data_IF_473615195833
#
_entry.id   IF_473615195833
#
_cell.length_a   1.000
_cell.length_b   1.000
_cell.length_c   1.000
_cell.angle_alpha   90.00
_cell.angle_beta   90.00
_cell.angle_gamma   90.00
#
_symmetry.space_group_name_H-M   'P 1'
#
loop_
_entity.id
_entity.type
_entity.pdbx_description
1 polymer ?
#
# COMPACT_ATOMS: atom_id res chain seq x y z
N UNK A 1 0.21 -3.65 -65.74
CA UNK A 1 0.28 -4.29 -63.96
C UNK A 1 1.40 -4.72 -63.32
N UNK A 2 2.46 -4.08 -63.34
CA UNK A 2 3.19 -4.37 -62.92
C UNK A 2 3.08 -4.87 -61.27
N UNK A 3 3.40 -6.63 -60.81
CA UNK A 3 3.19 -6.56 -59.34
C UNK A 3 4.29 -6.08 -58.78
N UNK A 4 4.20 -5.39 -57.46
CA UNK A 4 5.43 -4.76 -56.43
C UNK A 4 6.12 -5.99 -56.02
N UNK A 5 7.02 -6.27 -56.55
CA UNK A 5 8.13 -7.18 -56.00
C UNK A 5 8.61 -7.13 -54.84
N UNK A 6 7.71 -7.66 -53.71
CA UNK A 6 7.88 -7.79 -52.18
C UNK A 6 9.74 -7.59 -51.81
N UNK A 7 10.35 -8.73 -52.50
CA UNK A 7 11.34 -8.96 -52.55
C UNK A 7 12.71 -7.84 -52.76
N UNK A 8 12.54 -6.71 -53.25
CA UNK A 8 13.16 -5.94 -52.97
C UNK A 8 12.87 -4.61 -51.83
N UNK A 9 12.31 -4.89 -50.73
CA UNK A 9 12.01 -4.42 -49.82
C UNK A 9 12.88 -5.18 -48.61
N UNK A 10 12.83 -5.97 -48.39
CA UNK A 10 13.10 -6.92 -47.35
C UNK A 10 14.90 -7.15 -47.83
N UNK A 11 15.88 -6.31 -47.58
CA UNK A 11 16.93 -6.58 -47.68
C UNK A 11 17.70 -7.65 -46.47
N UNK A 12 18.49 -8.05 -46.16
CA UNK A 12 19.62 -8.74 -45.47
C UNK A 12 19.38 -7.90 -44.04
N UNK A 13 19.81 -6.28 -44.33
CA UNK A 13 20.24 -5.78 -43.25
C UNK A 13 18.52 -5.36 -42.68
N UNK A 14 17.71 -5.39 -43.50
CA UNK A 14 16.40 -4.91 -42.48
C UNK A 14 15.90 -6.60 -42.06
N UNK A 15 16.30 -7.65 -42.68
CA UNK A 15 16.03 -8.78 -41.99
C UNK A 15 17.02 -9.05 -40.11
N UNK A 16 18.11 -8.49 -40.68
CA UNK A 16 19.04 -8.58 -39.42
C UNK A 16 18.47 -7.36 -38.48
N UNK A 17 17.61 -6.26 -38.84
CA UNK A 17 17.16 -5.07 -37.76
C UNK A 17 15.83 -5.75 -37.61
N UNK A 18 15.26 -6.45 -38.25
CA UNK A 18 13.88 -7.40 -37.93
C UNK A 18 14.38 -8.23 -36.66
N UNK A 19 15.03 -9.23 -36.47
CA UNK A 19 15.37 -10.08 -36.07
C UNK A 19 16.23 -9.45 -34.65
N UNK A 20 16.91 -8.25 -34.90
CA UNK A 20 17.59 -7.56 -33.81
C UNK A 20 17.02 -6.94 -33.09
N UNK A 21 16.24 -6.09 -33.57
CA UNK A 21 14.83 -5.58 -32.89
C UNK A 21 14.08 -6.13 -32.05
N UNK A 22 13.53 -7.37 -32.88
CA UNK A 22 12.84 -8.35 -32.45
C UNK A 22 13.18 -9.07 -31.10
N UNK A 23 13.55 -9.54 -30.96
CA UNK A 23 14.86 -9.88 -29.56
C UNK A 23 15.38 -9.36 -28.63
N UNK A 24 15.77 -7.92 -29.10
CA UNK A 24 15.70 -6.65 -28.22
C UNK A 24 14.79 -6.43 -27.31
N UNK A 25 13.63 -6.35 -27.82
CA UNK A 25 12.24 -5.81 -27.90
C UNK A 25 11.89 -6.92 -26.73
N UNK A 26 12.13 -8.54 -27.25
CA UNK A 26 11.26 -9.54 -26.17
C UNK A 26 12.05 -9.39 -25.38
N UNK A 27 13.20 -9.49 -25.07
CA UNK A 27 14.53 -8.99 -23.73
C UNK A 27 13.94 -7.85 -23.08
N UNK A 28 13.57 -6.74 -23.53
CA UNK A 28 13.36 -5.38 -22.92
C UNK A 28 12.25 -5.46 -21.93
N UNK A 29 11.13 -6.56 -22.71
CA UNK A 29 9.76 -6.88 -22.31
C UNK A 29 10.02 -7.22 -21.10
N UNK A 30 10.65 -8.74 -21.50
CA UNK A 30 11.05 -9.38 -19.88
C UNK A 30 11.47 -8.61 -19.01
N UNK A 31 12.14 -7.75 -19.19
CA UNK A 31 13.24 -6.44 -18.11
C UNK A 31 12.02 -6.14 -17.39
N UNK A 32 11.56 -5.32 -18.01
CA UNK A 32 10.21 -4.66 -17.24
C UNK A 32 9.18 -6.00 -16.65
N UNK A 33 8.95 -6.52 -16.95
CA UNK A 33 8.01 -7.66 -15.97
C UNK A 33 8.75 -7.84 -15.31
N UNK A 34 9.90 -8.46 -14.98
CA UNK A 34 10.86 -8.24 -13.83
C UNK A 34 11.38 -7.29 -12.96
N UNK A 35 11.30 -6.65 -14.15
CA UNK A 35 11.26 -5.21 -12.73
C UNK A 35 10.67 -5.16 -11.75
N UNK A 36 9.40 -5.31 -12.78
CA UNK A 36 8.46 -4.84 -12.14
C UNK A 36 7.39 -5.57 -10.58
N UNK A 37 7.39 -6.80 -11.13
CA UNK A 37 7.70 -7.84 -9.82
C UNK A 37 8.66 -7.82 -9.08
N UNK A 38 10.14 -7.55 -9.11
CA UNK A 38 11.01 -7.49 -7.93
C UNK A 38 10.96 -5.77 -6.92
N UNK A 39 10.33 -4.64 -7.82
CA UNK A 39 10.10 -3.81 -7.32
C UNK A 39 8.80 -3.62 -6.48
N UNK A 40 7.91 -4.71 -6.81
CA UNK A 40 6.57 -5.18 -5.83
C UNK A 40 6.97 -5.94 -4.80
N UNK A 41 7.81 -6.10 -4.69
CA UNK A 41 8.21 -7.68 -3.46
C UNK A 41 8.20 -6.28 -2.08
N UNK A 42 7.56 -7.15 -0.99
CA UNK A 42 7.45 -6.83 0.21
C UNK A 42 9.31 -6.61 0.41
N UNK A 43 10.05 -7.33 0.35
CA UNK A 43 11.89 -7.20 0.19
C UNK A 43 12.03 -5.88 -0.21
N UNK A 44 11.81 -5.50 -1.34
CA UNK A 44 12.45 -4.01 -2.10
C UNK A 44 11.38 -2.89 -1.23
N UNK A 45 10.08 -3.30 -0.97
CA UNK A 45 9.61 -2.36 -0.10
C UNK A 45 9.88 -1.83 0.91
N UNK A 46 10.64 -2.77 2.25
CA UNK A 46 10.70 -2.93 3.47
C UNK A 46 12.38 -2.08 3.09
N UNK A 47 13.08 -2.05 2.12
CA UNK A 47 14.82 -1.60 1.84
C UNK A 47 14.68 -0.24 2.82
N UNK A 48 13.82 0.35 2.75
CA UNK A 48 13.70 1.76 3.42
C UNK A 48 13.16 1.56 4.98
N UNK A 49 13.93 2.20 5.59
CA UNK A 49 13.65 1.48 7.66
C UNK A 49 12.53 1.67 7.85
N UNK A 50 12.18 3.37 7.48
CA UNK A 50 10.32 3.77 7.83
C UNK A 50 9.47 2.76 7.27
N UNK A 51 9.33 1.90 6.51
CA UNK A 51 8.20 0.83 5.87
C UNK A 51 8.75 -0.27 6.68
N UNK A 52 9.40 -0.82 7.38
CA UNK A 52 9.81 -1.57 8.57
C UNK A 52 8.44 -1.93 10.06
N UNK A 53 8.07 -0.88 10.05
CA UNK A 53 6.94 -0.25 10.92
C UNK A 53 5.43 -0.59 10.21
N UNK A 54 5.50 -0.81 9.00
CA UNK A 54 4.23 -1.20 8.04
C UNK A 54 4.60 -2.40 7.69
N UNK A 55 5.43 -2.93 7.17
CA UNK A 55 5.71 -4.90 7.55
C UNK A 55 5.40 -5.55 8.99
N UNK A 56 5.87 -4.95 10.16
CA UNK A 56 5.60 -5.05 11.69
C UNK A 56 3.85 -5.57 11.62
N UNK A 57 3.15 -4.35 11.46
CA UNK A 57 1.71 -4.91 11.37
C UNK A 57 1.34 -5.41 10.31
N UNK A 58 1.96 -5.48 8.94
CA UNK A 58 1.50 -6.39 7.56
C UNK A 58 1.76 -7.98 8.34
N UNK A 59 2.70 -8.30 9.21
CA UNK A 59 2.73 -9.70 9.16
C UNK A 59 1.98 -9.98 10.63
N UNK A 60 1.43 -9.38 10.94
CA UNK A 60 0.30 -9.49 12.41
C UNK A 60 -1.15 -9.72 11.71
N UNK A 61 -0.85 -9.55 10.58
CA UNK A 61 -2.44 -9.00 9.81
C UNK A 61 -2.64 -10.18 9.09
N UNK A 62 -4.39 -10.43 9.03
CA UNK A 62 -4.51 -11.83 8.01
C UNK A 62 -4.06 -11.85 6.54
N UNK A 63 -3.77 -10.49 6.20
CA UNK A 63 -3.08 -10.53 4.69
C UNK A 63 -1.97 -11.63 4.80
N UNK A 64 -0.69 -11.58 6.01
CA UNK A 64 0.23 -12.29 6.12
C UNK A 64 -0.06 -13.76 6.94
N UNK A 65 -0.85 -13.72 7.61
CA UNK A 65 -1.31 -15.12 7.96
C UNK A 65 -2.75 -15.55 7.95
N UNK A 66 -3.21 -15.53 6.85
CA UNK A 66 -4.58 -15.77 5.86
C UNK A 66 -4.95 -17.23 6.60
N UNK A 67 -6.51 -17.56 6.56
CA UNK A 67 -6.68 -18.99 6.92
C UNK A 67 -6.73 -19.92 5.96
N UNK A 68 -6.73 -19.43 4.65
CA UNK A 68 -6.68 -19.94 3.48
C UNK A 68 -5.30 -20.49 2.46
N UNK A 69 -4.68 -20.17 3.84
CA UNK A 69 -2.71 -20.31 3.10
C UNK A 69 -2.34 -19.23 2.14
N UNK A 70 -3.13 -18.25 1.53
CA UNK A 70 -2.86 -17.56 0.77
C UNK A 70 -2.44 -16.46 1.37
N UNK A 71 -1.30 -15.67 1.15
CA UNK A 71 -0.52 -14.29 1.35
C UNK A 71 -0.30 -13.53 0.01
N UNK A 72 -0.85 -12.75 0.46
CA UNK A 72 -1.03 -11.21 -0.32
C UNK A 72 0.41 -10.52 0.25
N UNK A 73 1.25 -10.13 -0.88
CA UNK A 73 2.49 -8.94 -0.34
C UNK A 73 2.01 -7.53 -0.79
N UNK A 74 3.12 -6.74 -0.39
CA UNK A 74 2.91 -5.11 -0.32
C UNK A 74 2.41 -4.77 -2.06
N UNK A 75 2.93 -5.53 -2.71
CA UNK A 75 2.85 -4.63 -3.53
C UNK A 75 1.24 -5.06 -4.61
N UNK A 76 0.89 -6.56 -4.06
CA UNK A 76 -0.36 -7.47 -4.17
C UNK A 76 -1.49 -6.47 -3.85
N UNK A 77 -1.11 -4.75 -2.95
CA UNK A 77 -2.55 -4.34 -2.87
C UNK A 77 -2.02 -2.76 -3.07
N UNK A 78 -1.08 -2.55 -3.46
CA UNK A 78 -0.39 -1.44 -3.30
C UNK A 78 0.01 -0.71 -4.79
N UNK A 79 0.12 -2.04 -5.85
CA UNK A 79 0.68 -1.80 -6.97
C UNK A 79 -0.50 -2.38 -8.00
N UNK A 80 -0.85 -1.77 -9.11
CA UNK A 80 -2.58 -2.25 -9.89
C UNK A 80 -1.71 -2.85 -10.50
N UNK A 81 -2.28 -4.08 -11.11
CA UNK A 81 -2.18 -5.03 -12.13
C UNK A 81 -1.70 -5.00 -13.57
N UNK A 82 -0.92 -5.29 -14.50
CA UNK A 82 -0.24 -5.13 -15.67
C UNK A 82 0.52 -3.77 -15.82
N UNK A 83 1.53 -3.76 -17.03
CA UNK A 83 2.51 -3.30 -16.83
C UNK A 83 2.30 -1.80 -16.63
N UNK A 84 1.29 -1.19 -17.78
CA UNK A 84 1.12 -0.19 -17.95
C UNK A 84 0.64 0.85 -16.54
N UNK A 85 -0.25 -0.03 -15.64
CA UNK A 85 -0.97 0.70 -14.73
C UNK A 85 0.26 0.69 -13.71
N UNK A 86 0.84 -0.62 -13.17
CA UNK A 86 1.96 -1.13 -12.39
C UNK A 86 3.01 0.21 -12.86
N UNK A 87 3.20 0.46 -13.78
CA UNK A 87 4.57 1.45 -14.46
C UNK A 87 3.94 2.90 -13.51
N UNK A 88 3.00 3.24 -13.83
CA UNK A 88 2.46 4.21 -13.48
C UNK A 88 2.17 4.78 -11.91
N UNK A 89 1.83 3.61 -11.26
CA UNK A 89 1.77 3.77 -9.73
C UNK A 89 3.24 3.70 -9.16
N UNK A 90 4.54 3.21 -9.69
CA UNK A 90 5.74 3.48 -9.57
C UNK A 90 5.98 4.39 -9.75
N UNK A 91 5.81 5.33 -11.05
CA UNK A 91 5.97 6.77 -11.08
C UNK A 91 5.51 7.91 -10.45
N UNK A 92 4.34 7.61 -9.79
CA UNK A 92 3.87 8.56 -8.50
C UNK A 92 4.15 8.22 -6.94
N UNK A 93 4.69 6.69 -7.55
CA UNK A 93 5.46 6.40 -5.88
C UNK A 93 6.92 6.91 -5.96
N UNK A 94 7.34 7.78 -6.85
CA UNK A 94 8.94 8.33 -6.86
C UNK A 94 8.40 9.52 -5.80
N UNK A 95 7.60 10.14 -5.66
CA UNK A 95 7.16 11.03 -4.81
C UNK A 95 7.64 10.61 -3.12
N UNK A 96 7.68 9.13 -3.06
CA UNK A 96 7.62 8.79 -1.92
C UNK A 96 9.20 8.69 -1.59
N UNK A 97 9.74 8.21 -2.19
CA UNK A 97 11.20 8.12 -2.38
C UNK A 97 11.57 9.36 -1.71
N UNK A 98 11.62 10.49 -2.47
CA UNK A 98 11.67 12.53 -2.50
C UNK A 98 11.44 12.42 -1.26
N UNK A 99 10.09 12.25 -0.48
CA UNK A 99 10.04 12.71 1.07
C UNK A 99 10.70 11.46 1.90
N UNK A 100 11.15 10.27 1.48
CA UNK A 100 12.44 9.57 2.54
C UNK A 100 13.29 10.46 2.47
N UNK A 101 13.64 11.01 1.22
CA UNK A 101 15.25 11.27 1.02
C UNK A 101 15.42 12.73 1.68
N UNK A 102 14.66 13.94 1.49
CA UNK A 102 14.34 15.37 1.89
C UNK A 102 13.64 15.74 2.54
N UNK A 103 12.43 15.06 3.12
CA UNK A 103 11.36 15.29 4.23
C UNK A 103 11.73 15.21 5.38
N UNK A 104 10.49 14.87 6.00
CA UNK A 104 10.76 14.47 7.52
C UNK A 104 11.81 12.95 7.64
N UNK A 105 12.45 13.09 8.80
CA UNK A 105 13.10 11.94 9.33
C UNK A 105 11.68 10.54 9.79
N UNK A 106 11.71 10.15 8.80
CA UNK A 106 10.48 9.00 8.77
C UNK A 106 11.28 7.24 9.54
N UNK A 107 12.87 7.67 9.39
CA UNK A 107 13.37 6.18 10.41
C UNK A 107 12.57 7.15 11.97
N UNK A 108 12.50 7.86 12.04
CA UNK A 108 12.36 7.92 13.72
C UNK A 108 10.87 7.73 13.74
N UNK A 109 10.58 6.63 14.63
CA UNK A 109 9.31 5.73 14.91
C UNK A 109 7.96 6.67 15.26
N UNK A 110 8.24 8.29 16.24
CA UNK A 110 7.03 9.04 16.46
C UNK A 110 7.02 9.73 15.26
N UNK A 111 8.11 10.13 14.73
CA UNK A 111 7.55 10.93 12.98
C UNK A 111 6.67 10.24 12.32
N UNK A 112 7.26 8.69 11.84
CA UNK A 112 6.67 8.34 10.95
C UNK A 112 5.19 8.02 11.59
N UNK A 113 5.09 7.82 12.43
CA UNK A 113 3.52 7.62 13.31
C UNK A 113 2.66 8.85 13.42
N UNK A 114 3.24 9.93 13.64
CA UNK A 114 2.81 11.55 13.48
C UNK A 114 2.04 11.75 12.09
N UNK A 115 2.71 11.09 10.68
CA UNK A 115 2.73 11.07 9.74
C UNK A 115 1.78 10.36 9.43
N UNK A 116 1.37 9.02 9.84
CA UNK A 116 0.81 8.02 9.49
C UNK A 116 -0.75 8.26 8.82
N UNK A 117 -1.12 9.11 9.47
CA UNK A 117 -3.25 9.25 9.12
C UNK A 117 -3.23 9.92 7.65
N UNK A 118 -2.35 10.80 7.50
CA UNK A 118 -1.80 11.09 5.99
C UNK A 118 -1.58 9.94 5.20
N UNK A 119 -0.59 9.05 5.21
CA UNK A 119 -0.83 8.33 4.45
C UNK A 119 -1.60 7.38 4.41
N UNK A 120 -2.83 7.10 5.63
CA UNK A 120 -3.66 6.07 5.52
C UNK A 120 -4.48 6.88 4.74
N UNK A 121 -4.95 8.19 4.42
CA UNK A 121 -5.92 8.71 3.69
C UNK A 121 -5.58 8.52 2.51
N UNK A 122 -4.36 9.13 2.52
CA UNK A 122 -3.47 9.16 0.97
C UNK A 122 -3.59 7.67 -0.04
N UNK A 123 -4.18 6.30 0.63
CA UNK A 123 -3.68 5.19 0.14
C UNK A 123 -5.44 5.08 0.03
N UNK A 124 -6.11 5.61 1.01
CA UNK A 124 -7.63 5.02 1.34
C UNK A 124 -8.44 5.73 0.28
N UNK A 125 -7.87 7.15 -0.19
CA UNK A 125 -8.28 7.45 -1.49
C UNK A 125 -7.49 7.03 -2.99
N UNK A 126 -6.63 6.39 -2.81
CA UNK A 126 -6.08 5.64 -4.04
C UNK A 126 -6.96 4.49 -4.54
N UNK A 127 -7.16 3.92 -3.52
CA UNK A 127 -8.14 2.85 -3.37
C UNK A 127 -9.53 3.37 -4.07
N UNK A 128 -9.88 3.99 -3.03
CA UNK A 128 -11.65 4.27 -4.04
C UNK A 128 -11.68 4.62 -5.22
N UNK A 129 -10.21 5.79 -5.68
CA UNK A 129 -10.34 6.19 -7.22
C UNK A 129 -10.29 5.17 -7.77
N UNK A 130 -9.79 3.73 -7.88
CA UNK A 130 -9.80 2.67 -8.62
C UNK A 130 -10.70 1.55 -8.33
N UNK A 131 -11.78 1.80 -7.23
CA UNK A 131 -12.75 1.22 -7.15
C UNK A 131 -12.33 -0.20 -6.26
N UNK A 132 -11.45 -0.24 -5.45
CA UNK A 132 -10.64 -1.06 -4.75
C UNK A 132 -9.88 -2.42 -6.04
N UNK A 133 -9.89 -1.99 -6.72
CA UNK A 133 -9.51 -2.78 -8.22
C UNK A 133 -8.36 -4.46 -7.93
N UNK A 134 -7.39 -3.70 -7.14
CA UNK A 134 -6.17 -4.82 -6.31
C UNK A 134 -7.31 -5.71 -5.49
N UNK A 135 -7.99 -5.08 -4.49
CA UNK A 135 -8.98 -6.02 -3.90
C UNK A 135 -9.40 -6.91 -4.44
N UNK A 136 -9.78 -6.67 -5.55
CA UNK A 136 -11.16 -7.42 -6.77
C UNK A 136 -10.77 -8.48 -6.84
N UNK A 137 -9.03 -8.57 -7.29
CA UNK A 137 -8.23 -9.48 -8.13
C UNK A 137 -8.63 -11.01 -7.36
N UNK A 138 -8.33 -10.73 -6.01
CA UNK A 138 -8.58 -12.03 -5.13
C UNK A 138 -10.07 -12.00 -4.65
N UNK A 139 -10.76 -10.57 -4.25
CA UNK A 139 -12.00 -11.11 -3.30
C UNK A 139 -12.91 -10.81 -4.39
N UNK A 140 -13.53 -12.16 -5.12
CA UNK A 140 -14.73 -11.80 -5.73
C UNK A 140 -15.85 -11.80 -4.79
N UNK A 141 -16.77 -10.77 -4.94
CA UNK A 141 -17.77 -10.02 -4.27
C UNK A 141 -18.90 -11.36 -3.76
N UNK A 142 -19.76 -11.84 -4.94
CA UNK A 142 -20.09 -13.64 -5.26
C UNK A 142 -19.83 -14.43 -3.77
N UNK A 143 -18.16 -14.09 -3.84
CA UNK A 143 -17.80 -15.42 -3.22
C UNK A 143 -17.61 -15.46 -1.61
N UNK A 144 -17.41 -13.96 -1.31
CA UNK A 144 -17.63 -13.55 -0.29
C UNK A 144 -18.59 -14.28 0.46
N UNK A 145 -18.03 -15.20 1.83
CA UNK A 145 -18.52 -16.00 2.56
C UNK A 145 -17.83 -15.14 3.81
N UNK A 146 -18.95 -14.71 5.12
CA UNK A 146 -18.50 -13.94 5.94
C UNK A 146 -19.38 -14.70 7.25
N UNK A 147 -18.30 -14.87 8.51
CA UNK A 147 -18.90 -15.01 9.92
C UNK A 147 -20.36 -14.36 10.31
N UNK A 148 -20.41 -13.32 10.03
CA UNK A 148 -21.20 -12.40 10.40
C UNK A 148 -22.88 -12.02 9.71
N UNK A 149 -23.81 -12.87 10.36
CA UNK A 149 -25.16 -12.78 10.37
C UNK A 149 -25.36 -11.98 8.70
N UNK A 150 -26.30 -12.30 7.67
CA UNK A 150 -25.96 -11.45 6.54
C UNK A 150 -25.06 -10.86 5.58
N UNK A 151 -23.75 -11.30 6.08
CA UNK A 151 -22.80 -11.01 5.25
C UNK A 151 -22.50 -10.92 3.52
N UNK A 152 -22.95 -11.94 2.85
CA UNK A 152 -23.75 -11.72 1.81
C UNK A 152 -24.80 -11.21 0.91
N UNK A 153 -25.97 -10.74 2.21
CA UNK A 153 -26.50 -9.92 1.74
C UNK A 153 -26.18 -8.51 1.60
N UNK A 154 -25.33 -8.08 2.53
CA UNK A 154 -24.86 -6.89 3.12
C UNK A 154 -23.97 -6.37 1.50
N UNK A 155 -23.13 -7.37 1.31
CA UNK A 155 -21.89 -7.14 0.04
C UNK A 155 -22.99 -7.13 -1.33
N UNK A 156 -24.31 -7.84 -1.33
CA UNK A 156 -25.14 -7.81 -2.74
C UNK A 156 -25.40 -6.71 -2.97
N UNK A 157 -26.25 -6.05 -1.63
CA UNK A 157 -27.48 -5.45 -1.48
C UNK A 157 -27.22 -3.94 -1.12
N UNK A 158 -25.77 -3.56 -0.40
CA UNK A 158 -25.73 -2.64 0.15
C UNK A 158 -24.40 -2.13 0.21
N UNK A 159 -23.30 -2.53 -0.95
CA UNK A 159 -22.67 -2.32 -1.59
C UNK A 159 -22.51 -1.46 -2.80
N UNK A 160 -23.42 -0.98 -3.37
CA UNK A 160 -24.09 -0.11 -4.48
C UNK A 160 -23.45 1.46 -4.34
N UNK A 161 -22.11 1.53 -5.51
CA UNK A 161 -21.15 2.25 -5.42
C UNK A 161 -20.50 2.67 -4.57
N UNK A 162 -20.19 2.14 -3.59
CA UNK A 162 -19.15 2.01 -2.32
C UNK A 162 -17.95 1.02 -3.35
N UNK A 163 -16.67 1.29 -2.55
CA UNK A 163 -15.63 0.48 -2.83
C UNK A 163 -15.08 -0.10 -1.70
N UNK A 164 -14.56 -1.20 -1.31
CA UNK A 164 -14.15 -2.22 -0.54
C UNK A 164 -13.99 -1.63 0.79
N UNK A 165 -13.08 0.04 0.56
CA UNK A 165 -12.60 0.34 1.46
C UNK A 165 -13.46 1.54 2.04
N UNK A 166 -14.36 1.55 1.69
CA UNK A 166 -14.98 2.62 2.22
C UNK A 166 -15.77 1.64 3.39
N UNK A 167 -16.12 0.44 3.91
CA UNK A 167 -16.08 -0.55 4.88
C UNK A 167 -15.13 -1.47 5.29
N UNK A 168 -14.21 -1.27 4.87
CA UNK A 168 -12.79 -1.95 5.32
C UNK A 168 -11.59 -1.10 4.61
N UNK A 169 -11.45 -0.18 5.72
CA UNK A 169 -10.18 0.57 6.10
C UNK A 169 -9.00 0.40 7.19
N UNK A 170 -9.17 -0.74 7.52
CA UNK A 170 -8.35 -0.74 8.87
C UNK A 170 -7.59 -2.23 8.90
N UNK A 171 -7.50 -3.00 7.40
CA UNK A 171 -7.28 -4.16 7.68
C UNK A 171 -5.56 -4.70 7.88
N UNK A 172 -4.51 -3.97 7.53
CA UNK A 172 -3.20 -4.69 7.70
C UNK A 172 -2.58 -3.64 8.42
N UNK A 173 -2.52 -2.56 8.15
CA UNK A 173 -1.63 -1.72 8.86
C UNK A 173 -2.15 -0.88 10.53
N UNK A 174 -1.30 -0.66 11.28
CA UNK A 174 -1.84 0.43 12.31
C UNK A 174 -3.13 1.08 12.11
N UNK A 175 -4.50 0.59 13.25
CA UNK A 175 -5.50 1.49 12.67
C UNK A 175 -5.43 2.84 12.73
N UNK A 176 -5.93 3.94 12.12
CA UNK A 176 -6.21 5.31 11.74
C UNK A 176 -7.67 5.73 11.87
N UNK A 177 -8.39 6.46 12.62
CA UNK A 177 -9.75 6.50 12.18
C UNK A 177 -10.24 6.94 11.07
N UNK A 178 -11.23 7.48 10.77
CA UNK A 178 -11.90 7.74 9.56
C UNK A 178 -11.71 9.19 9.11
N UNK A 179 -11.54 9.85 8.34
CA UNK A 179 -10.95 10.77 8.05
C UNK A 179 -11.87 12.08 9.04
N UNK A 180 -13.38 11.91 8.94
CA UNK A 180 -13.98 12.58 9.36
C UNK A 180 -14.30 12.71 10.57
N UNK A 181 -13.73 11.97 11.42
CA UNK A 181 -13.96 11.08 13.02
C UNK A 181 -12.23 11.31 13.29
N UNK A 182 -11.32 11.93 12.43
CA UNK A 182 -9.73 12.23 13.00
C UNK A 182 -9.49 13.35 13.68
N UNK A 183 -9.01 13.26 14.78
CA UNK A 183 -8.65 14.41 15.61
C UNK A 183 -7.56 15.03 15.81
N UNK A 184 -6.86 15.59 14.94
CA UNK A 184 -5.30 15.70 14.85
C UNK A 184 -4.86 15.96 16.55
N UNK A 185 -5.12 16.49 17.79
CA UNK A 185 -4.79 16.57 19.24
C UNK A 185 -4.85 15.80 19.98
N UNK A 186 -6.02 14.67 19.67
CA UNK A 186 -6.22 13.40 20.34
C UNK A 186 -5.16 12.70 19.89
N UNK A 187 -4.85 12.41 18.66
CA UNK A 187 -3.50 11.68 17.89
C UNK A 187 -2.50 11.85 18.15
N UNK A 188 -2.13 13.42 18.48
CA UNK A 188 -0.86 14.06 18.67
C UNK A 188 -1.24 13.10 20.16
N UNK A 189 -1.42 13.35 21.34
CA UNK A 189 -1.80 13.11 22.55
C UNK A 189 -1.46 11.67 22.84
N UNK A 190 -2.29 10.83 21.95
CA UNK A 190 -1.60 9.31 21.87
C UNK A 190 -0.54 8.84 21.87
N UNK A 191 0.09 9.94 20.57
CA UNK A 191 1.51 9.59 20.16
C UNK A 191 2.30 9.89 21.61
N UNK A 192 1.97 10.87 22.23
CA UNK A 192 2.95 11.54 23.21
C UNK A 192 3.22 10.62 24.29
N UNK A 193 2.03 9.94 24.72
CA UNK A 193 1.42 9.12 25.40
C UNK A 193 2.52 7.44 25.19
N UNK A 194 2.59 7.26 24.12
CA UNK A 194 2.66 5.62 23.54
C UNK A 194 4.20 5.67 23.63
N UNK A 195 5.22 6.99 23.58
CA UNK A 195 6.38 7.29 23.81
C UNK A 195 7.04 8.15 24.48
N UNK A 196 6.15 8.39 26.08
CA UNK A 196 6.34 8.93 27.28
C UNK A 196 6.70 10.75 26.67
N UNK A 197 6.60 10.78 25.81
CA UNK A 197 6.71 12.85 25.64
C UNK A 197 6.00 13.33 26.21
N UNK A 198 6.40 14.99 26.77
CA UNK A 198 5.82 16.25 27.32
C UNK A 198 4.77 16.60 26.12
N UNK A 199 3.97 16.90 26.61
CA UNK A 199 2.62 17.35 26.36
C UNK A 199 3.00 18.69 24.89
N UNK A 200 2.62 18.57 23.59
CA UNK A 200 3.14 19.79 23.33
C UNK A 200 4.32 19.21 22.07
N UNK A 201 4.79 18.51 22.25
CA UNK A 201 6.30 17.67 22.14
C UNK A 201 5.67 17.23 20.70
N UNK A 202 4.57 16.24 20.24
CA UNK A 202 4.32 16.35 19.09
C UNK A 202 3.88 16.96 17.79
N UNK A 203 3.26 17.87 18.26
CA UNK A 203 3.38 19.44 17.37
C UNK A 203 4.53 20.29 17.10
N UNK A 204 5.62 20.06 17.92
CA UNK A 204 6.99 20.83 17.26
C UNK A 204 7.69 19.36 16.84
N UNK A 205 7.82 18.66 16.88
CA UNK A 205 8.43 17.81 15.83
C UNK A 205 7.41 17.09 14.60
N UNK A 206 6.43 17.57 14.48
CA UNK A 206 5.99 17.18 13.07
C UNK A 206 6.09 18.99 12.05
N UNK A 207 6.32 20.06 13.44
CA UNK A 207 6.87 21.17 12.51
C UNK A 207 8.15 21.16 11.93
N UNK A 208 8.92 20.21 13.44
CA UNK A 208 10.84 20.34 12.77
C UNK A 208 10.72 19.27 11.66
N UNK A 209 10.19 17.90 11.56
CA UNK A 209 10.60 17.33 10.84
C UNK A 209 11.30 16.23 11.36
N UNK A 210 12.15 16.62 12.48
CA UNK A 210 12.84 15.59 12.94
C UNK A 210 13.06 16.11 14.63
N UNK A 211 13.93 15.01 15.47
CA UNK A 211 14.41 15.15 16.14
C UNK A 211 15.74 16.49 16.51
N UNK A 212 15.33 17.30 18.26
CA UNK A 212 16.90 18.03 17.76
C UNK A 212 17.74 17.43 17.86
N UNK A 213 18.88 17.86 17.75
CA UNK A 213 20.50 17.26 17.69
C UNK A 213 20.42 16.03 18.70
N UNK A 214 21.32 15.09 18.94
CA UNK A 214 21.52 14.34 20.01
C UNK A 214 20.24 13.24 20.74
N UNK A 215 19.32 13.88 20.35
CA UNK A 215 18.31 13.19 21.08
C UNK A 215 18.24 11.78 20.39
N UNK A 216 18.03 10.50 20.90
CA UNK A 216 18.05 9.32 20.69
C UNK A 216 16.67 8.82 20.07
N UNK A 217 15.83 7.90 19.16
CA UNK A 217 14.61 8.28 19.56
C UNK A 217 14.15 7.07 20.57
N UNK A 218 12.98 7.15 21.20
CA UNK A 218 12.63 6.48 22.06
C UNK A 218 12.32 4.77 21.59
N UNK A 219 12.84 3.91 22.38
CA UNK A 219 13.10 2.38 21.73
C UNK A 219 10.69 2.19 21.30
N UNK A 220 10.45 1.53 20.09
CA UNK A 220 9.00 1.75 20.03
C UNK A 220 8.65 0.57 21.23
N UNK A 221 8.03 1.20 22.14
CA UNK A 221 6.98 0.33 23.14
C UNK A 221 6.65 -0.94 22.45
N UNK A 222 6.85 -1.98 22.66
CA UNK A 222 5.72 -2.92 22.13
C UNK A 222 4.44 -2.46 21.88
N UNK A 223 4.08 -2.75 20.94
CA UNK A 223 2.08 -2.36 20.67
C UNK A 223 1.29 -2.81 22.09
N UNK A 224 0.70 -1.57 22.52
CA UNK A 224 -0.23 -1.80 23.46
C UNK A 224 -1.41 -3.11 22.73
N UNK A 225 -1.23 -4.48 23.48
CA UNK A 225 -1.90 -5.35 23.24
C UNK A 225 -3.33 -4.78 22.51
N UNK A 226 -3.69 -5.75 21.78
CA UNK A 226 -5.01 -5.83 20.95
C UNK A 226 -5.67 -5.26 19.67
N UNK A 227 -4.22 -6.07 19.01
CA UNK A 227 -5.42 -6.77 17.81
C UNK A 227 -6.33 -7.35 17.86
N UNK A 228 -7.38 -6.94 18.91
CA UNK A 228 -8.34 -7.88 18.46
C UNK A 228 -9.44 -7.39 17.80
N UNK A 229 -9.45 -9.33 16.84
CA UNK A 229 -10.13 -9.56 15.29
C UNK A 229 -11.54 -8.49 15.47
N UNK A 230 -11.10 -7.50 14.76
CA UNK A 230 -12.29 -6.23 14.57
C UNK A 230 -13.50 -7.18 14.12
N UNK A 231 -14.24 -8.07 14.61
CA UNK A 231 -15.66 -8.03 14.33
C UNK A 231 -16.07 -6.83 15.58
N UNK A 232 -16.70 -6.03 14.72
CA UNK A 232 -17.89 -5.39 15.26
C UNK A 232 -19.02 -5.81 15.84
N UNK A 233 -18.85 -6.52 16.85
CA UNK A 233 -19.94 -7.12 17.78
C UNK A 233 -20.29 -5.58 18.54
N UNK A 234 -21.37 -4.90 17.51
CA UNK A 234 -22.13 -3.52 18.47
C UNK A 234 -23.33 -4.73 18.88
N UNK A 235 -22.89 -4.27 20.02
CA UNK A 235 -23.98 -4.82 21.10
C UNK A 235 -25.09 -5.04 21.04
N UNK A 236 -25.45 -6.20 21.41
CA UNK A 236 -27.24 -6.71 21.69
C UNK A 236 -27.07 -8.27 22.14
N UNK A 237 -26.35 -7.82 24.34
CA UNK A 237 -27.14 -9.15 25.41
C UNK A 237 -28.89 -7.92 25.41
N UNK A 238 -29.32 -9.28 25.87
CA UNK A 238 -30.01 -10.62 25.56
C UNK A 238 -30.90 -10.61 24.63
#
# INVERSE_FOLDING_TARGET
MTEPRASAFITRNVLFALVGGGLGGILFMFFLIEFDHFTSTNQFCTTCHSMTFAETSYQQSVHYNSPSGVRASCGDCHVSEGIIMATYDHAVGIKDLFKQLFGADYNDPVINLLHLPDAAFASRDWFRRRDSATCRRCHLQEAIQGTRVHTAAIHQEETDGKSCVDCHFNLVHRPVPERSTFKREAWNAMVEQEFGLEPGSAEQLLAAGRRPAGERPPAAAAPAHGVGNGQQQAGLEP
#
